data_IF_753540268866
#
_entry.id   IF_753540268866
#
_cell.length_a   1.000
_cell.length_b   1.000
_cell.length_c   1.000
_cell.angle_alpha   90.00
_cell.angle_beta   90.00
_cell.angle_gamma   90.00
#
_symmetry.space_group_name_H-M   'P 1'
#
loop_
_entity.id
_entity.type
_entity.pdbx_description
1 polymer ?
#
# COMPACT_ATOMS: atom_id res chain seq x y z
N UNK A 1 18.84 26.75 2.21
CA UNK A 1 18.40 27.28 2.78
C UNK A 1 17.31 26.73 4.15
N UNK A 2 17.73 26.69 5.72
CA UNK A 2 16.66 25.86 6.62
C UNK A 2 15.50 26.87 7.15
N UNK A 3 14.35 25.92 6.99
CA UNK A 3 13.10 26.04 8.00
C UNK A 3 11.83 25.41 7.85
N UNK A 4 12.13 23.92 8.44
CA UNK A 4 10.77 23.50 8.21
C UNK A 4 11.07 22.26 9.17
N UNK A 5 11.59 22.32 10.12
CA UNK A 5 11.58 21.84 11.29
C UNK A 5 10.61 21.78 12.62
N UNK A 6 9.35 21.51 12.20
CA UNK A 6 8.06 21.83 13.10
C UNK A 6 7.74 19.78 13.12
N UNK A 7 8.69 19.19 14.86
CA UNK A 7 8.05 17.87 15.16
C UNK A 7 7.45 16.75 14.23
N UNK A 8 8.22 16.49 12.86
CA UNK A 8 7.99 15.49 11.96
C UNK A 8 8.45 14.64 12.71
N UNK A 9 7.12 13.09 13.19
CA UNK A 9 7.57 11.87 13.37
C UNK A 9 8.51 11.14 12.18
N UNK A 10 9.82 10.73 12.62
CA UNK A 10 10.86 9.81 11.62
C UNK A 10 10.19 8.89 10.34
N UNK A 11 9.77 9.14 9.89
CA UNK A 11 8.43 8.20 8.42
C UNK A 11 7.69 8.97 8.25
N UNK A 12 6.98 9.82 8.67
CA UNK A 12 6.17 10.80 8.27
C UNK A 12 6.04 11.76 7.11
N UNK A 13 7.35 12.20 7.46
CA UNK A 13 7.97 12.94 6.25
C UNK A 13 7.76 12.82 4.78
N UNK A 14 8.02 11.59 4.79
CA UNK A 14 8.08 11.20 3.47
C UNK A 14 6.81 10.83 2.63
N UNK A 15 5.42 10.65 3.37
CA UNK A 15 4.08 10.84 2.70
C UNK A 15 3.54 11.70 2.91
N UNK A 16 4.00 12.72 3.55
CA UNK A 16 3.43 14.18 3.50
C UNK A 16 4.01 14.98 2.78
N UNK A 17 6.08 14.45 2.34
CA UNK A 17 6.31 15.32 1.40
C UNK A 17 5.19 15.01 -0.63
N UNK A 18 5.40 13.77 -0.62
CA UNK A 18 4.69 13.13 -1.75
C UNK A 18 3.50 13.79 -2.15
N UNK A 19 2.30 14.04 -0.92
CA UNK A 19 0.82 14.04 -1.02
C UNK A 19 0.82 15.88 -1.30
N UNK A 20 2.08 16.56 -0.98
CA UNK A 20 1.63 17.83 -1.06
C UNK A 20 2.34 18.36 -2.17
N UNK A 21 3.23 17.30 -2.54
CA UNK A 21 3.73 17.41 -4.11
C UNK A 21 2.76 16.90 -5.36
N UNK A 22 2.12 16.31 -4.82
CA UNK A 22 0.81 15.98 -6.02
C UNK A 22 -0.52 16.80 -5.62
N UNK A 23 -0.71 17.62 -4.31
CA UNK A 23 -1.31 18.43 -4.25
C UNK A 23 -0.84 19.98 -5.23
N UNK A 24 0.07 20.22 -5.37
CA UNK A 24 1.12 21.37 -6.23
C UNK A 24 0.76 20.75 -7.54
N UNK A 25 1.15 19.64 -8.20
CA UNK A 25 0.90 18.90 -9.41
C UNK A 25 -0.05 19.31 -10.00
N UNK A 26 -1.47 18.70 -9.28
CA UNK A 26 -2.33 19.14 -9.49
C UNK A 26 -2.90 20.26 -9.67
N UNK A 27 -2.73 21.23 -8.88
CA UNK A 27 -2.94 22.80 -8.82
C UNK A 27 -2.11 23.79 -9.68
N UNK A 28 -1.12 23.18 -10.28
CA UNK A 28 -0.58 22.95 -11.59
C UNK A 28 -0.90 22.65 -12.75
N UNK A 29 -2.11 21.77 -12.96
CA UNK A 29 -2.59 21.14 -13.79
C UNK A 29 -1.44 20.25 -14.68
N UNK A 30 -0.50 19.66 -14.16
CA UNK A 30 0.46 18.89 -14.91
C UNK A 30 0.07 17.44 -14.23
N UNK A 31 -0.84 16.69 -13.33
CA UNK A 31 -1.77 15.54 -13.37
C UNK A 31 -3.29 16.00 -13.34
N UNK A 32 -3.55 14.65 -14.22
CA UNK A 32 -5.30 14.40 -13.57
C UNK A 32 -5.74 13.56 -12.56
N UNK A 33 -6.54 14.66 -11.63
CA UNK A 33 -6.57 14.04 -10.41
C UNK A 33 -8.22 13.28 -10.73
N UNK A 34 -8.58 13.24 -11.90
CA UNK A 34 -10.16 12.44 -11.90
C UNK A 34 -9.86 11.22 -11.52
N UNK A 35 -9.34 10.23 -11.62
CA UNK A 35 -9.04 9.17 -11.37
C UNK A 35 -9.27 9.08 -10.08
N UNK A 36 -7.98 9.70 -9.37
CA UNK A 36 -8.27 10.02 -7.63
C UNK A 36 -9.21 10.43 -7.34
N UNK A 37 -10.59 11.15 -7.66
CA UNK A 37 -11.56 11.58 -7.60
C UNK A 37 -12.72 11.05 -7.84
N UNK A 38 -12.76 9.64 -8.67
CA UNK A 38 -13.41 8.84 -9.12
C UNK A 38 -13.33 7.34 -7.52
N UNK A 39 -12.12 7.25 -7.10
CA UNK A 39 -11.71 6.62 -7.06
C UNK A 39 -12.45 7.09 -5.22
N UNK A 40 -11.85 7.99 -4.83
CA UNK A 40 -12.62 8.38 -3.63
C UNK A 40 -13.95 8.65 -3.49
N UNK A 41 -14.81 9.02 -4.61
CA UNK A 41 -16.31 9.21 -5.06
C UNK A 41 -16.99 7.97 -4.69
N UNK A 42 -16.58 6.98 -5.19
CA UNK A 42 -16.68 5.76 -5.12
C UNK A 42 -17.07 5.07 -3.28
N UNK A 43 -15.58 5.47 -2.97
CA UNK A 43 -15.63 4.66 -1.33
C UNK A 43 -16.08 5.23 -0.48
N UNK A 44 -16.69 6.79 -0.97
CA UNK A 44 -17.25 8.16 0.01
C UNK A 44 -18.76 7.47 -0.22
N UNK A 45 -19.24 7.35 -1.29
CA UNK A 45 -20.76 6.85 -1.57
C UNK A 45 -20.64 5.32 -1.08
N UNK A 46 -20.08 4.11 -0.99
CA UNK A 46 -20.45 3.08 -0.63
C UNK A 46 -20.28 3.20 1.02
N UNK A 47 -19.89 4.21 1.43
CA UNK A 47 -19.06 4.43 3.44
C UNK A 47 -21.02 5.07 3.29
N UNK A 48 -21.32 6.13 2.63
CA UNK A 48 -22.55 7.00 3.29
C UNK A 48 -23.97 5.82 3.07
N UNK A 49 -23.51 5.05 1.79
CA UNK A 49 -25.17 3.79 1.92
C UNK A 49 -25.06 2.86 3.06
N UNK A 50 -23.63 2.53 3.75
CA UNK A 50 -23.36 1.57 4.29
C UNK A 50 -24.04 2.05 5.69
N UNK A 51 -23.61 3.68 5.82
CA UNK A 51 -24.29 4.37 6.89
C UNK A 51 -25.94 4.32 7.39
N UNK A 52 -26.51 5.10 6.28
CA UNK A 52 -27.89 5.23 6.26
C UNK A 52 -28.63 3.88 6.17
N UNK A 53 -28.13 3.05 5.27
CA UNK A 53 -29.03 1.31 5.73
C UNK A 53 -28.48 1.13 6.92
N UNK A 54 -27.36 1.17 7.64
CA UNK A 54 -27.52 0.67 9.20
C UNK A 54 -28.05 1.43 9.98
N UNK A 55 -28.41 2.41 9.69
CA UNK A 55 -29.33 3.76 10.46
C UNK A 55 -30.87 2.82 10.51
N UNK A 56 -30.89 2.33 8.94
CA UNK A 56 -32.47 1.71 8.70
C UNK A 56 -32.59 0.52 9.34
N UNK A 57 -31.26 -0.50 9.32
CA UNK A 57 -31.90 -1.85 9.95
C UNK A 57 -31.69 -1.21 11.49
N UNK A 58 -31.18 -0.62 12.06
CA UNK A 58 -31.52 -0.21 13.54
C UNK A 58 -32.64 0.17 14.28
N UNK A 59 -33.48 0.81 13.33
CA UNK A 59 -34.44 1.74 12.80
C UNK A 59 -35.67 0.21 12.99
N UNK A 60 -35.46 -0.45 12.10
CA UNK A 60 -36.50 -1.50 11.62
C UNK A 60 -36.33 -2.39 12.70
N UNK A 61 -35.36 -2.89 13.50
CA UNK A 61 -35.51 -3.63 14.40
C UNK A 61 -35.62 -3.02 15.96
N UNK A 62 -35.48 -1.78 16.25
CA UNK A 62 -36.33 -1.09 17.25
C UNK A 62 -38.18 -1.31 16.77
N UNK A 63 -38.53 -0.89 15.85
CA UNK A 63 -40.13 -0.82 15.53
C UNK A 63 -40.55 -2.27 15.48
N UNK A 64 -39.51 -3.44 15.06
CA UNK A 64 -39.57 -4.59 15.54
C UNK A 64 -40.24 -5.60 16.72
N UNK A 65 -39.35 -4.83 17.59
CA UNK A 65 -39.06 -5.33 19.18
C UNK A 65 -40.13 -5.13 19.56
N UNK A 66 -40.73 -3.23 19.05
CA UNK A 66 -41.44 -2.66 20.21
C UNK A 66 -43.22 -3.10 19.68
N UNK A 67 -43.32 -3.46 18.53
CA UNK A 67 -44.68 -3.60 17.84
C UNK A 67 -45.06 -4.90 16.78
N UNK A 68 -43.74 -5.64 16.99
CA UNK A 68 -43.92 -6.94 15.92
C UNK A 68 -43.67 -6.67 14.58
N UNK A 69 -44.40 -7.47 13.97
CA UNK A 69 -44.99 -7.21 12.76
C UNK A 69 -44.25 -7.58 11.50
N UNK A 70 -44.44 -8.34 10.53
CA UNK A 70 -44.10 -8.91 9.13
C UNK A 70 -43.12 -7.35 7.77
N UNK A 71 -43.72 -6.22 8.07
CA UNK A 71 -43.12 -5.40 7.64
C UNK A 71 -41.84 -4.86 8.32
N UNK A 72 -41.63 -4.96 9.54
CA UNK A 72 -40.10 -4.13 10.28
C UNK A 72 -39.37 -5.36 9.68
N UNK A 73 -40.04 -6.33 10.25
CA UNK A 73 -39.40 -7.64 9.73
C UNK A 73 -38.20 -7.92 8.25
N UNK A 74 -39.58 -7.68 7.34
CA UNK A 74 -38.94 -7.27 6.37
C UNK A 74 -37.50 -5.77 5.92
N UNK A 75 -38.21 -4.98 6.29
CA UNK A 75 -37.25 -4.28 6.44
C UNK A 75 -35.69 -4.50 6.94
N UNK A 76 -35.99 -4.91 8.01
CA UNK A 76 -34.51 -5.21 8.81
C UNK A 76 -33.78 -6.28 7.86
N UNK A 77 -34.40 -7.33 7.57
CA UNK A 77 -33.39 -7.98 6.50
C UNK A 77 -32.94 -7.22 4.87
N UNK A 78 -33.97 -6.63 4.70
CA UNK A 78 -33.44 -5.70 3.31
C UNK A 78 -32.31 -4.81 3.85
N UNK A 79 -32.66 -3.85 4.81
CA UNK A 79 -31.51 -2.84 5.33
C UNK A 79 -30.09 -3.63 5.43
N UNK A 80 -30.17 -4.81 6.11
CA UNK A 80 -28.84 -5.91 6.60
C UNK A 80 -28.30 -6.42 5.28
N UNK A 81 -29.03 -6.67 4.63
CA UNK A 81 -28.23 -7.18 2.99
C UNK A 81 -27.93 -5.65 2.34
N UNK A 82 -28.43 -4.70 2.58
CA UNK A 82 -27.53 -3.71 1.81
C UNK A 82 -26.47 -2.96 2.57
N UNK A 83 -26.45 -3.20 3.83
CA UNK A 83 -24.87 -3.20 4.83
C UNK A 83 -24.05 -3.64 4.48
N UNK A 84 -24.30 -5.64 4.20
CA UNK A 84 -23.29 -6.38 3.54
C UNK A 84 -22.84 -6.00 1.97
N UNK A 85 -23.32 -5.96 1.06
CA UNK A 85 -23.38 -5.08 0.14
C UNK A 85 -22.76 -4.12 0.38
N UNK A 86 -22.76 -2.86 0.50
CA UNK A 86 -22.34 -1.53 0.96
C UNK A 86 -20.66 -2.25 1.33
N UNK A 87 -20.36 -2.89 2.19
CA UNK A 87 -19.09 -3.17 2.86
C UNK A 87 -18.66 -4.14 2.45
N UNK A 88 -19.23 -5.20 0.97
CA UNK A 88 -18.42 -5.67 0.31
C UNK A 88 -17.93 -4.46 -0.88
N UNK A 89 -18.21 -3.57 -0.99
CA UNK A 89 -17.98 -2.40 -1.86
C UNK A 89 -16.99 -1.77 -1.60
N UNK A 90 -17.13 -1.34 0.21
CA UNK A 90 -16.22 -1.32 0.28
C UNK A 90 -14.61 -1.29 0.28
N UNK A 91 -14.77 -3.32 0.77
CA UNK A 91 -13.81 -4.10 0.43
C UNK A 91 -12.61 -3.75 -0.40
N UNK A 92 -13.79 -3.53 -1.54
CA UNK A 92 -13.25 -3.19 -2.99
C UNK A 92 -12.98 -1.74 -3.33
N UNK A 93 -12.56 -0.83 -2.68
CA UNK A 93 -12.34 0.62 -2.51
C UNK A 93 -11.58 0.50 -1.42
N UNK A 94 -10.05 -0.02 -1.05
CA UNK A 94 -9.62 0.30 -0.03
C UNK A 94 -8.85 1.79 -0.31
N UNK A 95 -9.66 3.09 0.13
CA UNK A 95 -8.49 4.32 -0.24
C UNK A 95 -7.33 4.05 0.77
N UNK A 96 -6.42 3.45 0.77
CA UNK A 96 -5.08 3.83 1.29
C UNK A 96 -4.40 4.59 0.56
N UNK A 97 -3.78 5.66 0.40
CA UNK A 97 -3.06 6.33 -0.41
C UNK A 97 -2.48 5.64 -1.70
N UNK A 98 -1.82 5.32 -1.53
CA UNK A 98 -1.48 4.01 -2.78
C UNK A 98 -2.44 3.88 -4.20
N UNK A 99 -3.54 3.13 -3.72
CA UNK A 99 -4.87 3.25 -4.45
C UNK A 99 -5.90 4.53 -5.66
N UNK A 100 -5.27 5.47 -4.48
CA UNK A 100 -5.36 6.44 -4.98
C UNK A 100 -4.81 7.12 -6.20
N UNK A 101 -3.53 7.13 -5.91
CA UNK A 101 -2.09 7.40 -6.64
C UNK A 101 -2.42 6.30 -7.78
N UNK A 102 -2.30 5.51 -8.04
CA UNK A 102 -2.29 4.87 -8.80
C UNK A 102 -3.56 4.83 -9.89
N UNK A 103 -4.77 5.41 -9.48
CA UNK A 103 -5.34 6.13 -10.45
C UNK A 103 -4.97 7.43 -11.36
N UNK A 104 -3.90 7.76 -11.11
CA UNK A 104 -3.19 9.14 -11.72
C UNK A 104 -2.64 8.39 -13.11
N UNK A 105 -2.85 8.68 -14.34
CA UNK A 105 -2.89 8.37 -15.47
C UNK A 105 -1.18 8.78 -16.31
N UNK A 106 -1.18 9.64 -15.71
CA UNK A 106 -0.30 10.32 -16.29
C UNK A 106 1.43 9.89 -15.56
N UNK A 107 2.07 9.75 -16.44
CA UNK A 107 3.44 9.46 -16.18
C UNK A 107 4.63 10.11 -15.32
N UNK A 108 5.17 9.65 -14.69
CA UNK A 108 6.16 10.66 -13.88
C UNK A 108 7.80 10.85 -14.64
N UNK A 109 7.86 11.87 -14.49
CA UNK A 109 8.88 12.26 -15.77
C UNK A 109 10.00 12.59 -15.26
N UNK A 110 11.42 13.07 -15.71
CA UNK A 110 12.56 13.73 -15.53
C UNK A 110 12.14 15.47 -14.81
N UNK A 111 11.34 16.06 -15.65
CA UNK A 111 10.79 16.81 -14.75
C UNK A 111 9.60 17.08 -14.08
N UNK A 112 8.91 15.84 -13.58
CA UNK A 112 8.31 15.87 -12.63
C UNK A 112 9.06 15.82 -11.32
N UNK A 113 10.59 14.75 -11.76
CA UNK A 113 11.37 14.77 -10.49
C UNK A 113 12.12 16.42 -9.56
N UNK A 114 12.79 16.76 -10.95
CA UNK A 114 12.99 18.17 -10.44
C UNK A 114 12.40 19.15 -10.01
N UNK A 115 10.61 18.83 -10.18
CA UNK A 115 9.88 19.69 -9.44
C UNK A 115 9.59 19.40 -7.34
N UNK A 116 9.93 17.55 -7.66
CA UNK A 116 9.55 16.83 -6.58
C UNK A 116 10.84 17.12 -5.86
N UNK A 117 11.79 17.68 -6.01
CA UNK A 117 13.35 17.60 -5.65
C UNK A 117 13.38 19.03 -4.97
N UNK A 118 12.48 20.44 -5.79
CA UNK A 118 12.74 21.30 -5.42
C UNK A 118 11.46 21.99 -4.45
N UNK A 119 10.68 20.59 -4.29
CA UNK A 119 9.33 20.80 -3.59
C UNK A 119 10.02 20.64 -2.03
N UNK A 120 11.11 19.97 -1.32
CA UNK A 120 11.93 19.20 -0.41
C UNK A 120 11.76 18.22 -0.03
N UNK A 121 11.57 17.19 -1.14
CA UNK A 121 11.81 15.67 -1.10
C UNK A 121 13.14 14.99 -0.46
N UNK A 122 12.53 14.31 0.37
CA UNK A 122 14.22 13.70 0.32
C UNK A 122 15.07 13.03 -0.62
N UNK A 123 15.81 13.03 0.29
CA UNK A 123 17.21 12.79 -1.02
C UNK A 123 17.49 11.55 -1.22
N UNK A 124 17.37 10.21 -0.21
CA UNK A 124 17.22 8.98 -0.47
C UNK A 124 15.91 8.42 -1.38
N UNK A 125 15.02 9.45 -1.39
CA UNK A 125 13.72 9.00 -2.36
C UNK A 125 14.56 9.32 -3.93
N UNK A 126 14.65 11.11 -3.60
CA UNK A 126 15.04 11.39 -4.78
C UNK A 126 16.43 10.48 -5.98
N UNK A 127 17.18 10.21 -5.05
CA UNK A 127 18.51 8.76 -5.81
C UNK A 127 17.73 7.55 -5.87
N UNK A 128 16.46 7.37 -5.30
CA UNK A 128 16.23 5.74 -6.15
C UNK A 128 15.14 6.05 -7.00
N UNK A 129 14.55 7.30 -6.93
CA UNK A 129 13.84 7.50 -8.53
C UNK A 129 14.76 8.37 -9.68
N UNK A 130 15.47 8.95 -9.53
CA UNK A 130 16.67 8.57 -10.35
C UNK A 130 16.98 7.53 -11.19
N UNK A 131 17.34 6.19 -10.26
CA UNK A 131 17.70 5.31 -10.69
C UNK A 131 16.57 4.38 -11.45
N UNK A 132 15.26 4.73 -11.10
CA UNK A 132 14.22 4.03 -11.88
C UNK A 132 13.92 4.51 -13.38
N UNK A 133 13.84 6.14 -13.12
CA UNK A 133 13.96 6.89 -14.50
C UNK A 133 14.82 6.91 -15.33
N UNK A 134 15.90 6.18 -14.98
CA UNK A 134 17.49 5.73 -15.84
C UNK A 134 17.08 4.41 -16.52
N UNK A 135 15.96 3.23 -15.98
CA UNK A 135 16.14 1.69 -16.71
C UNK A 135 14.64 1.98 -16.96
N UNK A 136 13.80 2.90 -16.19
CA UNK A 136 12.08 2.84 -17.42
C UNK A 136 11.66 4.17 -17.64
N UNK A 137 12.00 4.08 -19.00
CA UNK A 137 10.83 4.74 -20.19
C UNK A 137 9.52 5.82 -19.36
N UNK A 138 8.56 5.08 -18.33
CA UNK A 138 7.81 5.29 -18.34
C UNK A 138 7.49 5.01 -16.83
N UNK A 139 7.48 5.75 -15.57
CA UNK A 139 7.51 5.49 -14.51
C UNK A 139 5.89 5.83 -13.80
N UNK A 140 5.20 5.60 -13.74
CA UNK A 140 4.24 5.48 -12.47
C UNK A 140 3.82 6.00 -10.83
N UNK A 141 3.26 6.69 -10.65
CA UNK A 141 2.83 7.43 -9.62
C UNK A 141 2.77 6.57 -8.42
N UNK A 142 2.54 5.26 -9.00
CA UNK A 142 2.40 4.26 -7.74
C UNK A 142 3.23 3.57 -7.53
N UNK A 143 4.40 3.30 -8.45
CA UNK A 143 5.77 3.39 -8.17
C UNK A 143 6.73 4.04 -7.12
N UNK A 144 6.73 5.77 -7.97
CA UNK A 144 7.10 6.91 -6.76
C UNK A 144 6.43 6.54 -5.23
N UNK A 145 5.16 6.17 -4.69
CA UNK A 145 5.04 5.96 -3.84
C UNK A 145 5.51 4.80 -3.39
N UNK A 146 5.55 3.83 -3.56
CA UNK A 146 6.68 2.72 -3.18
C UNK A 146 7.69 2.60 -3.05
N UNK A 147 8.51 3.20 -3.63
CA UNK A 147 10.16 3.88 -3.05
C UNK A 147 10.21 5.42 -1.67
N UNK A 148 8.82 5.74 -2.26
CA UNK A 148 8.66 6.90 -0.92
C UNK A 148 8.08 6.13 0.29
N UNK A 149 7.49 5.00 0.25
CA UNK A 149 7.11 4.53 1.17
C UNK A 149 8.41 3.52 1.72
N UNK A 150 9.48 2.74 0.84
CA UNK A 150 10.75 2.10 0.92
C UNK A 150 11.24 2.69 2.04
N UNK A 151 11.61 4.13 1.40
CA UNK A 151 12.96 5.33 2.03
C UNK A 151 12.16 5.34 3.13
N UNK A 152 10.97 5.70 3.45
CA UNK A 152 10.32 5.76 5.05
C UNK A 152 10.40 4.74 5.90
N UNK A 153 10.51 3.49 5.37
CA UNK A 153 10.77 2.17 6.17
C UNK A 153 12.25 2.04 6.75
N UNK A 154 13.02 2.24 5.40
CA UNK A 154 14.17 2.40 5.89
C UNK A 154 15.04 3.49 6.89
N UNK A 155 14.41 4.72 6.81
CA UNK A 155 14.72 5.91 7.54
C UNK A 155 13.97 5.63 9.24
N UNK A 156 13.52 4.65 9.80
CA UNK A 156 12.71 4.78 10.64
C UNK A 156 12.95 3.37 11.58
N UNK A 157 14.29 2.79 10.52
CA UNK A 157 15.53 2.23 11.59
C UNK A 157 14.71 0.59 11.73
N UNK A 158 13.30 0.16 11.08
CA UNK A 158 13.18 -1.02 10.81
C UNK A 158 13.40 -1.88 9.87
N UNK A 159 14.36 -1.29 9.17
CA UNK A 159 15.28 -2.24 7.87
C UNK A 159 16.78 -2.93 8.68
N UNK A 160 17.22 -3.12 9.58
CA UNK A 160 18.59 -3.46 9.98
C UNK A 160 18.83 -5.18 9.79
N UNK A 161 17.85 -5.11 9.00
CA UNK A 161 18.07 -6.84 7.98
C UNK A 161 18.44 -7.03 6.51
N UNK A 162 19.86 -6.33 6.18
CA UNK A 162 19.36 -5.73 4.91
C UNK A 162 20.12 -7.11 3.65
N UNK A 163 19.99 -6.42 2.58
CA UNK A 163 20.21 -7.10 1.45
C UNK A 163 19.07 -7.74 -0.04
N UNK A 164 18.34 -8.04 1.28
CA UNK A 164 17.18 -9.02 0.68
C UNK A 164 15.95 -8.32 0.19
N UNK A 165 15.46 -6.43 0.48
CA UNK A 165 14.94 -6.31 -0.31
C UNK A 165 15.18 -5.39 -1.47
N UNK A 166 16.63 -5.11 -1.19
CA UNK A 166 17.29 -4.39 -2.72
C UNK A 166 17.77 -5.63 -3.56
N UNK A 167 17.00 -6.96 -3.15
CA UNK A 167 17.04 -8.13 -4.37
C UNK A 167 15.99 -8.51 -5.20
N UNK A 168 14.63 -7.58 -4.52
CA UNK A 168 13.14 -7.65 -4.99
C UNK A 168 13.26 -6.38 -5.99
N UNK A 169 13.76 -5.39 -5.90
CA UNK A 169 14.13 -4.89 -6.83
C UNK A 169 14.96 -4.73 -8.13
N UNK A 170 15.39 -6.41 -8.22
CA UNK A 170 16.29 -6.49 -9.17
C UNK A 170 15.47 -7.64 -9.70
N UNK A 171 14.55 -8.01 -9.76
CA UNK A 171 13.49 -9.06 -10.48
C UNK A 171 11.79 -8.21 -10.74
N UNK A 172 12.03 -8.25 -12.22
CA UNK A 172 10.64 -7.42 -12.84
C UNK A 172 9.14 -8.57 -11.92
N UNK A 173 8.42 -8.46 -11.27
CA UNK A 173 7.33 -8.52 -10.80
C UNK A 173 7.36 -9.83 -9.84
N UNK A 174 7.76 -10.52 -8.78
CA UNK A 174 6.69 -10.94 -7.98
C UNK A 174 6.88 -10.20 -6.26
N UNK A 175 5.68 -10.29 -5.50
CA UNK A 175 5.27 -10.29 -4.34
C UNK A 175 5.16 -8.59 -3.98
N UNK A 176 4.15 -8.33 -3.06
CA UNK A 176 3.02 -8.73 -2.73
C UNK A 176 1.39 -7.87 -3.26
N UNK A 177 0.92 -9.10 -3.90
CA UNK A 177 -0.41 -8.84 -3.62
C UNK A 177 -1.12 -9.35 -2.35
N UNK A 178 -0.69 -8.44 -1.10
CA UNK A 178 -1.50 -8.78 0.32
C UNK A 178 -0.37 -9.67 0.59
N UNK A 179 0.90 -8.41 1.78
CA UNK A 179 1.01 -8.79 3.53
C UNK A 179 -0.46 -9.27 4.34
N UNK A 180 -0.87 -9.63 3.64
CA UNK A 180 -2.00 -10.51 5.03
C UNK A 180 -0.42 -11.05 5.91
N UNK A 181 -0.71 -10.21 6.98
CA UNK A 181 0.66 -10.28 7.96
C UNK A 181 -0.32 -11.52 9.21
N UNK A 182 -1.43 -12.34 8.46
CA UNK A 182 -1.97 -13.01 9.74
C UNK A 182 -1.81 -14.67 9.01
N UNK A 183 -0.60 -14.75 8.35
CA UNK A 183 -0.40 -16.53 8.51
C UNK A 183 1.34 -16.96 8.72
N UNK A 184 1.43 -15.57 9.61
CA UNK A 184 3.09 -16.09 10.26
C UNK A 184 2.53 -15.57 11.81
N UNK A 185 1.88 -15.38 12.12
CA UNK A 185 1.15 -15.23 13.61
C UNK A 185 0.04 -15.47 14.41
N UNK A 186 0.73 -17.31 14.58
CA UNK A 186 -0.26 -18.19 15.05
C UNK A 186 0.18 -18.80 16.02
N UNK A 187 0.33 -18.52 17.46
CA UNK A 187 0.70 -19.25 18.43
C UNK A 187 0.59 -21.01 18.55
N UNK A 188 1.25 -21.68 18.28
CA UNK A 188 1.42 -23.48 17.98
C UNK A 188 2.10 -24.13 18.01
N UNK A 189 3.54 -23.44 17.56
CA UNK A 189 4.90 -24.32 17.59
C UNK A 189 5.85 -24.58 18.49
N UNK A 190 4.91 -25.22 19.66
CA UNK A 190 5.98 -26.24 20.30
C UNK A 190 4.71 -27.35 20.82
N UNK A 191 5.07 -28.53 20.14
CA UNK A 191 4.86 -29.80 20.91
C UNK A 191 6.37 -30.62 20.69
N UNK A 192 6.77 -30.87 21.86
CA UNK A 192 8.12 -31.98 22.13
C UNK A 192 8.06 -33.11 21.66
N UNK A 193 9.38 -33.32 21.12
CA UNK A 193 8.97 -34.43 20.40
C UNK A 193 9.49 -35.12 18.78
N UNK A 194 10.15 -34.88 18.22
CA UNK A 194 11.08 -35.75 17.83
C UNK A 194 12.33 -35.82 17.76
N UNK A 195 13.53 -36.48 17.62
CA UNK A 195 14.79 -36.33 17.06
C UNK A 195 14.89 -36.97 15.71
N UNK A 196 16.12 -37.20 15.14
CA UNK A 196 16.38 -38.00 13.79
C UNK A 196 15.88 -37.00 12.66
N UNK A 197 17.05 -36.25 12.34
CA UNK A 197 18.49 -36.12 11.77
C UNK A 197 18.48 -36.81 10.07
N UNK A 198 18.97 -36.33 9.39
CA UNK A 198 19.02 -37.05 8.26
C UNK A 198 17.98 -36.61 7.34
N UNK A 199 18.17 -36.30 5.71
CA UNK A 199 19.04 -35.62 4.69
C UNK A 199 18.55 -34.76 4.13
N UNK A 200 19.38 -33.77 3.59
CA UNK A 200 20.29 -34.23 2.69
C UNK A 200 20.86 -32.40 2.55
N UNK A 201 22.32 -32.22 1.68
CA UNK A 201 22.69 -31.20 0.83
C UNK A 201 22.74 -31.62 -0.58
N UNK A 202 22.44 -31.55 -1.55
CA UNK A 202 23.29 -31.41 -3.01
C UNK A 202 24.14 -30.39 -3.56
N UNK A 203 25.32 -30.76 -3.74
CA UNK A 203 26.16 -29.71 -4.22
C UNK A 203 27.51 -29.93 -4.03
N UNK A 204 28.05 -31.63 -4.55
CA UNK A 204 29.60 -31.63 -4.62
C UNK A 204 30.12 -31.93 -6.03
N UNK A 205 30.70 -31.04 -6.82
CA UNK A 205 31.96 -31.37 -7.62
C UNK A 205 31.63 -31.89 -9.34
N UNK A 206 32.54 -31.24 -10.01
CA UNK A 206 33.02 -31.91 -11.08
C UNK A 206 32.39 -31.02 -12.20
N UNK A 207 33.40 -30.28 -13.35
CA UNK A 207 34.91 -30.52 -13.54
C UNK A 207 35.19 -29.28 -14.44
N UNK A 208 36.25 -28.51 -14.39
CA UNK A 208 37.34 -28.76 -15.02
C UNK A 208 38.35 -27.41 -14.39
N UNK A 209 40.16 -27.86 -14.99
CA UNK A 209 40.80 -27.25 -14.11
C UNK A 209 42.00 -26.19 -14.91
N UNK A 210 43.02 -25.47 -13.84
CA UNK A 210 43.81 -24.82 -14.01
C UNK A 210 44.01 -22.66 -13.78
N UNK A 211 45.09 -22.19 -13.29
CA UNK A 211 46.25 -22.53 -13.50
C UNK A 211 47.06 -22.52 -12.49
N UNK A 212 48.35 -23.36 -11.99
CA UNK A 212 49.56 -23.44 -11.89
C UNK A 212 49.92 -22.14 -10.60
N UNK A 213 51.55 -23.07 -10.20
CA UNK A 213 53.05 -22.57 -9.07
C UNK A 213 52.38 -22.22 -7.73
N UNK A 214 52.80 -22.93 -6.86
CA UNK A 214 53.94 -23.01 -6.72
C UNK A 214 53.88 -24.46 -5.45
#
# INVERSE_FOLDING_TARGET
MSKFRGSITPGTEYNESLSHFLEQEARAGHISLEGMRRVTMKRNLAGTTALITGMTMVSAGASFIAMGGVMPLLTLIGAASAVMVSMIALARYPGGLFYQISAIETPFTHAALLRFAASGAPEDVIRELIVLLNKQEHVSYAQVHDVTWFCSRQASGIAESGTVAKLAMRQPFVLFKGLTFQKLCLPGAFRPGDHHNKMLRPGLCVVHASPQYL
#
